data_IF_607127346971
#
_entry.id   IF_607127346971
#
_cell.length_a   1.000
_cell.length_b   1.000
_cell.length_c   1.000
_cell.angle_alpha   90.00
_cell.angle_beta   90.00
_cell.angle_gamma   90.00
#
_symmetry.space_group_name_H-M   'P 1'
#
loop_
_entity.id
_entity.type
_entity.pdbx_description
1 polymer ?
#
# COMPACT_ATOMS: atom_id res chain seq x y z
N UNK A 1 15.10 6.42 27.23
CA UNK A 1 13.67 5.50 27.06
C UNK A 1 13.33 4.99 26.43
N UNK A 2 13.60 3.38 25.72
CA UNK A 2 13.04 2.68 24.91
C UNK A 2 12.14 1.15 25.59
N UNK A 3 11.62 1.07 24.40
CA UNK A 3 10.30 -0.04 24.88
C UNK A 3 10.70 -1.09 25.19
N UNK A 4 11.09 -1.69 26.06
CA UNK A 4 11.75 -3.03 26.46
C UNK A 4 11.47 -4.18 25.50
N UNK A 5 10.21 -4.08 24.62
CA UNK A 5 9.69 -4.95 23.83
C UNK A 5 9.17 -4.65 22.50
N UNK A 6 10.53 -3.78 21.45
CA UNK A 6 10.34 -3.36 20.53
C UNK A 6 10.75 -4.10 19.65
N UNK A 7 9.66 -4.53 18.58
CA UNK A 7 9.56 -5.70 17.54
C UNK A 7 11.42 -5.57 16.75
N UNK A 8 11.97 -6.70 16.28
CA UNK A 8 13.27 -6.54 15.96
C UNK A 8 12.97 -6.30 14.53
N UNK A 9 12.09 -6.72 13.74
CA UNK A 9 11.80 -6.35 11.97
C UNK A 9 12.00 -4.66 12.51
N UNK A 10 10.61 -4.21 13.55
CA UNK A 10 10.63 -2.86 13.02
C UNK A 10 11.78 -1.75 13.61
N UNK A 11 12.51 -2.66 14.56
CA UNK A 11 13.73 -1.87 14.76
C UNK A 11 15.04 -2.08 13.58
N UNK A 12 15.06 -3.24 12.87
CA UNK A 12 15.88 -3.24 11.76
C UNK A 12 15.11 -1.98 10.55
N UNK A 13 13.72 -2.00 10.20
CA UNK A 13 13.75 -1.21 9.52
C UNK A 13 13.74 0.12 10.05
N UNK A 14 13.98 0.16 11.73
CA UNK A 14 14.67 1.62 11.73
C UNK A 14 16.08 1.94 11.72
N UNK A 15 16.67 1.30 11.34
CA UNK A 15 18.64 1.05 11.28
C UNK A 15 18.54 1.65 9.46
N UNK A 16 17.56 1.37 8.98
CA UNK A 16 17.90 1.50 7.38
C UNK A 16 17.50 2.76 7.73
N UNK A 17 17.30 4.13 7.81
CA UNK A 17 18.25 5.38 8.33
C UNK A 17 19.06 5.32 8.49
N UNK A 18 20.20 4.94 8.65
CA UNK A 18 21.70 5.22 9.05
C UNK A 18 22.32 3.73 7.61
N UNK A 19 21.60 3.03 7.34
CA UNK A 19 22.11 2.20 6.48
C UNK A 19 21.13 2.01 5.20
N UNK A 20 22.19 2.13 3.77
CA UNK A 20 21.65 1.26 3.11
C UNK A 20 20.92 -0.45 2.56
N UNK A 21 19.53 0.00 3.05
CA UNK A 21 18.79 -1.40 3.50
C UNK A 21 18.10 -1.58 2.46
N UNK A 22 17.84 -2.54 1.91
CA UNK A 22 16.68 -2.90 0.52
C UNK A 22 15.75 -3.94 1.16
N UNK A 23 14.50 -3.36 1.23
CA UNK A 23 13.53 -4.30 1.73
C UNK A 23 12.71 -5.48 1.03
N UNK A 24 13.02 -6.97 1.33
CA UNK A 24 12.66 -8.23 0.33
C UNK A 24 11.55 -8.30 1.45
N UNK A 25 10.43 -8.16 0.65
CA UNK A 25 8.91 -8.62 0.94
C UNK A 25 7.95 -9.69 0.60
N UNK A 26 8.26 -11.07 1.06
CA UNK A 26 7.53 -11.76 0.54
C UNK A 26 6.29 -12.58 1.12
N UNK A 27 5.86 -14.03 0.49
CA UNK A 27 4.61 -14.69 1.53
C UNK A 27 5.19 -15.23 2.67
N UNK A 28 6.47 -15.01 2.96
CA UNK A 28 6.98 -16.02 4.31
C UNK A 28 6.57 -14.53 5.57
N UNK A 29 6.42 -13.39 5.28
CA UNK A 29 5.93 -12.61 6.15
C UNK A 29 4.63 -12.14 6.45
N UNK A 30 3.76 -12.39 5.62
CA UNK A 30 1.93 -12.94 5.49
C UNK A 30 1.92 -13.16 4.06
N UNK A 31 0.27 -14.12 4.34
CA UNK A 31 -0.25 -14.42 3.07
C UNK A 31 -0.45 -13.06 2.05
N UNK A 32 -0.03 -13.70 0.54
CA UNK A 32 0.00 -12.01 -0.18
C UNK A 32 -1.42 -12.63 -0.91
N UNK A 33 -2.11 -11.54 -1.44
CA UNK A 33 -3.19 -12.37 -2.21
C UNK A 33 -2.93 -11.11 -3.60
N UNK A 34 -3.28 -12.04 -4.43
CA UNK A 34 -3.19 -10.97 -6.21
C UNK A 34 -4.64 -10.64 -6.68
N UNK A 35 -4.64 -9.64 -6.95
CA UNK A 35 -5.64 -9.24 -7.48
C UNK A 35 -5.95 -8.72 -9.08
N UNK A 36 -5.11 -8.53 -9.64
CA UNK A 36 -4.47 -8.21 -11.19
C UNK A 36 -3.05 -9.36 -11.02
N UNK A 37 -2.47 -9.96 -12.18
CA UNK A 37 -1.15 -10.70 -12.55
C UNK A 37 -0.55 -9.15 -12.85
N UNK A 38 0.96 -9.91 -13.03
CA UNK A 38 1.81 -9.13 -13.72
C UNK A 38 2.94 -8.54 -12.76
N UNK A 39 4.24 -7.93 -13.50
CA UNK A 39 5.21 -7.10 -12.75
C UNK A 39 5.76 -5.86 -13.28
N UNK A 40 6.17 -5.15 -12.18
CA UNK A 40 6.45 -3.31 -12.79
C UNK A 40 7.15 -3.68 -11.80
N UNK A 41 8.46 -2.63 -12.32
CA UNK A 41 9.41 -2.19 -11.49
C UNK A 41 9.14 -0.21 -11.63
N UNK A 42 9.11 0.73 -10.72
CA UNK A 42 9.23 1.74 -10.48
C UNK A 42 9.01 2.40 -9.46
N UNK A 43 9.52 4.10 -9.15
CA UNK A 43 9.21 4.52 -8.08
C UNK A 43 8.20 4.37 -7.20
N UNK A 44 8.01 3.93 -5.75
CA UNK A 44 6.85 4.02 -4.91
C UNK A 44 6.47 5.44 -4.22
N UNK A 45 5.37 5.66 -4.42
CA UNK A 45 4.48 6.05 -3.86
C UNK A 45 2.94 6.20 -3.42
N UNK A 46 2.62 7.00 -2.44
CA UNK A 46 1.22 7.30 -1.77
C UNK A 46 1.40 6.74 0.05
N UNK A 47 0.91 5.86 -0.01
CA UNK A 47 0.70 5.78 1.79
C UNK A 47 -0.23 5.75 2.26
N UNK A 48 -1.30 6.82 3.26
CA UNK A 48 -2.57 7.01 3.96
C UNK A 48 -3.37 7.23 2.69
N UNK A 49 -3.89 6.42 2.33
CA UNK A 49 -5.59 6.72 1.44
C UNK A 49 -6.25 8.21 1.74
N UNK A 50 -6.83 8.11 2.91
CA UNK A 50 -7.60 9.20 3.16
C UNK A 50 -7.01 10.80 2.59
N UNK A 51 -5.76 10.70 2.73
CA UNK A 51 -4.71 12.39 2.77
C UNK A 51 -4.19 11.90 1.63
N UNK A 52 -4.20 10.99 0.34
CA UNK A 52 -4.27 10.97 -0.58
C UNK A 52 -4.95 11.38 -1.59
N UNK A 53 -6.35 11.21 -1.38
CA UNK A 53 -7.74 12.04 -1.70
C UNK A 53 -7.54 13.29 -1.86
N UNK A 54 -7.68 13.54 0.09
CA UNK A 54 -7.60 15.04 0.41
C UNK A 54 -6.51 16.05 -0.34
N UNK A 55 -5.86 15.53 -0.69
CA UNK A 55 -4.37 15.62 -2.09
C UNK A 55 -4.86 16.25 -3.63
N UNK A 56 -6.24 16.01 -3.99
CA UNK A 56 -6.56 15.92 -5.37
C UNK A 56 -6.76 17.31 -5.39
N UNK A 57 -6.60 18.07 -6.75
CA UNK A 57 -6.98 19.49 -7.03
C UNK A 57 -5.71 20.40 -6.24
N UNK A 58 -5.03 19.81 -5.49
CA UNK A 58 -3.99 20.85 -4.73
C UNK A 58 -2.83 20.88 -5.20
N UNK A 59 -2.21 21.45 -4.88
CA UNK A 59 -0.24 22.10 -5.56
C UNK A 59 0.15 20.33 -5.12
N UNK A 60 -0.25 19.78 -4.06
CA UNK A 60 0.45 18.65 -3.69
C UNK A 60 -0.39 17.69 -3.97
N UNK A 61 -1.23 17.50 -5.27
CA UNK A 61 -1.57 16.00 -5.65
C UNK A 61 -0.81 15.08 -6.02
N UNK A 62 -0.88 13.92 -5.40
CA UNK A 62 -0.07 12.87 -5.80
C UNK A 62 0.04 12.99 -6.92
N UNK A 63 1.22 12.65 -7.55
CA UNK A 63 1.83 12.09 -8.75
C UNK A 63 2.20 10.57 -8.88
N UNK A 64 0.74 9.60 -9.90
CA UNK A 64 1.33 8.26 -9.73
C UNK A 64 1.60 7.48 -11.30
N UNK A 65 1.92 9.22 -12.20
CA UNK A 65 2.16 8.51 -13.71
C UNK A 65 3.44 7.74 -13.32
N UNK A 66 3.70 6.44 -14.10
CA UNK A 66 4.64 5.39 -14.09
C UNK A 66 4.99 5.04 -13.02
N UNK A 67 4.62 5.04 -11.94
CA UNK A 67 5.00 4.99 -10.54
C UNK A 67 4.00 3.88 -9.83
N UNK A 68 4.60 2.78 -8.59
CA UNK A 68 3.86 2.01 -7.98
C UNK A 68 3.53 2.78 -6.99
N UNK A 69 2.14 2.24 -6.49
CA UNK A 69 0.94 2.85 -5.88
C UNK A 69 0.85 2.29 -4.51
N UNK A 70 1.34 3.04 -3.43
CA UNK A 70 0.94 2.04 -1.85
C UNK A 70 -0.33 3.07 -1.37
N UNK A 71 -0.74 2.04 -1.36
CA UNK A 71 -2.28 2.61 -0.32
C UNK A 71 -2.46 1.87 0.97
N UNK A 72 -2.66 2.41 2.56
CA UNK A 72 -3.15 1.85 3.29
C UNK A 72 -4.14 2.96 4.41
N UNK A 73 -4.61 2.39 5.03
CA UNK A 73 -5.10 3.29 5.96
C UNK A 73 -5.88 2.41 7.16
N UNK A 74 -6.47 3.46 7.85
CA UNK A 74 -6.75 2.95 9.90
C UNK A 74 -8.07 3.66 10.01
N UNK A 75 -8.89 2.65 10.73
CA UNK A 75 -10.12 3.24 11.00
C UNK A 75 -11.16 3.82 10.33
N UNK A 76 -11.23 3.47 8.97
CA UNK A 76 -12.05 3.74 7.91
C UNK A 76 -12.73 2.44 7.22
N UNK A 77 -14.47 2.87 7.15
CA UNK A 77 -15.20 2.31 7.36
C UNK A 77 -15.37 1.38 5.43
N UNK A 78 -15.43 0.45 5.30
CA UNK A 78 -15.43 0.00 4.17
C UNK A 78 -15.95 0.85 2.81
N UNK A 79 -17.27 1.45 3.33
CA UNK A 79 -17.85 2.34 1.91
C UNK A 79 -17.25 3.77 1.86
N UNK A 80 -16.41 4.15 3.26
CA UNK A 80 -15.34 5.63 2.74
C UNK A 80 -14.49 5.06 2.10
N UNK A 81 -13.47 3.67 2.42
CA UNK A 81 -12.54 3.19 1.40
C UNK A 81 -13.80 3.42 -0.11
N UNK A 82 -14.30 2.66 -0.30
CA UNK A 82 -14.76 2.90 -1.73
C UNK A 82 -15.14 4.23 -2.25
N UNK A 83 -15.37 4.95 -1.59
CA UNK A 83 -15.94 6.55 -1.84
C UNK A 83 -14.46 7.15 -2.69
N UNK A 84 -12.95 6.82 -1.53
CA UNK A 84 -11.76 7.47 -1.84
C UNK A 84 -10.90 6.42 -2.98
N UNK A 85 -11.50 5.17 -3.32
CA UNK A 85 -10.86 4.47 -4.22
C UNK A 85 -11.74 4.83 -5.97
N UNK A 86 -13.11 5.38 -5.44
CA UNK A 86 -13.95 5.68 -6.47
C UNK A 86 -13.05 7.64 -7.11
N UNK A 87 -13.16 7.96 -6.12
CA UNK A 87 -11.94 9.29 -6.13
C UNK A 87 -10.80 9.62 -6.56
N UNK A 88 -9.92 8.25 -6.53
CA UNK A 88 -8.74 8.41 -7.11
C UNK A 88 -8.73 7.87 -8.61
N UNK A 89 -9.65 6.78 -8.36
CA UNK A 89 -10.28 6.21 -10.12
C UNK A 89 -10.64 7.56 -11.16
N UNK A 90 -11.65 7.92 -10.75
CA UNK A 90 -12.00 9.40 -11.54
C UNK A 90 -11.58 10.23 -11.68
N UNK A 91 -10.43 10.41 -10.74
CA UNK A 91 -8.50 11.57 -10.62
C UNK A 91 -7.78 11.05 -11.61
N UNK A 92 -8.22 9.78 -12.49
CA UNK A 92 -7.05 8.84 -13.06
C UNK A 92 -5.69 8.46 -12.54
N UNK A 93 -5.79 8.47 -10.89
CA UNK A 93 -4.51 8.02 -10.55
C UNK A 93 -4.46 6.14 -10.74
N UNK A 94 -4.96 5.79 -10.59
CA UNK A 94 -5.07 4.45 -10.81
C UNK A 94 -5.08 3.78 -12.19
N UNK A 95 -5.00 4.67 -13.28
CA UNK A 95 -4.55 4.33 -14.56
C UNK A 95 -3.25 4.62 -14.91
N UNK A 96 -3.25 6.08 -14.76
CA UNK A 96 -1.66 6.28 -14.57
C UNK A 96 -0.65 5.33 -13.62
N UNK A 97 -0.68 4.87 -12.38
CA UNK A 97 -0.22 3.86 -11.50
C UNK A 97 0.24 2.99 -13.10
N UNK A 98 1.76 2.09 -12.38
CA UNK A 98 2.07 0.95 -13.13
C UNK A 98 1.80 -0.30 -12.58
N UNK A 99 1.20 0.22 -11.06
CA UNK A 99 0.92 -1.05 -10.11
C UNK A 99 0.60 -0.42 -8.96
N UNK A 100 -0.52 -1.27 -8.01
CA UNK A 100 -1.00 -1.37 -6.99
C UNK A 100 -0.17 -1.85 -5.89
N UNK A 101 0.02 -1.29 -4.42
CA UNK A 101 0.68 -2.30 -3.31
C UNK A 101 -0.91 -1.76 -2.43
N UNK A 102 -1.00 -3.32 -1.95
CA UNK A 102 -2.26 -2.33 -0.78
C UNK A 102 -1.39 -3.05 0.34
N UNK A 103 -1.60 -2.06 1.31
CA UNK A 103 -0.98 -1.98 2.61
C UNK A 103 -1.77 -2.28 3.67
N UNK A 104 -1.56 -2.27 4.92
CA UNK A 104 -2.53 -2.67 6.12
C UNK A 104 -3.65 -2.05 6.02
N UNK A 105 -5.24 -2.40 6.44
CA UNK A 105 -6.50 -1.77 6.40
C UNK A 105 -6.66 -2.30 7.55
N UNK A 106 -6.14 -1.52 8.91
CA UNK A 106 -6.87 -1.89 9.84
C UNK A 106 -7.51 -1.07 10.68
N UNK A 107 -8.21 -1.63 11.66
CA UNK A 107 -9.71 -1.17 12.67
C UNK A 107 -11.07 -0.89 11.40
N UNK A 108 -11.51 -1.25 10.17
CA UNK A 108 -12.29 -1.50 9.48
C UNK A 108 -13.29 -2.47 9.31
N UNK A 109 -13.64 -2.21 10.86
CA UNK A 109 -15.36 -2.78 11.03
C UNK A 109 -16.34 -2.26 10.38
N UNK A 110 -17.12 -2.56 9.69
CA UNK A 110 -18.55 -2.08 9.03
C UNK A 110 -19.38 -1.61 10.51
N UNK A 111 -20.02 -0.63 11.01
CA UNK A 111 -21.14 -0.37 12.26
C UNK A 111 -22.56 -0.96 11.61
N UNK A 112 -22.70 -1.90 12.86
CA UNK A 112 -23.48 -3.13 12.81
C UNK A 112 -24.90 -2.96 12.33
N UNK A 113 -25.01 -1.72 11.85
CA UNK A 113 -26.60 -1.60 11.07
C UNK A 113 -27.00 -0.91 9.57
N UNK A 114 -26.01 -1.32 8.88
CA UNK A 114 -25.95 -1.21 7.46
C UNK A 114 -25.31 -2.36 6.64
N UNK A 115 -26.18 -2.78 5.86
CA UNK A 115 -25.66 -3.57 5.28
C UNK A 115 -24.65 -3.23 3.29
N UNK A 116 -23.46 -3.49 4.26
CA UNK A 116 -22.39 -3.15 3.50
C UNK A 116 -21.28 -3.83 2.81
N UNK A 117 -21.18 -3.29 1.75
CA UNK A 117 -19.60 -3.99 1.47
C UNK A 117 -18.48 -4.59 2.14
N UNK A 118 -18.08 -6.00 2.11
CA UNK A 118 -16.80 -6.25 2.72
C UNK A 118 -15.58 -5.53 2.01
N UNK A 119 -14.67 -5.26 2.60
CA UNK A 119 -13.57 -4.71 1.92
C UNK A 119 -12.44 -5.09 1.30
N UNK A 120 -13.02 -6.70 1.40
CA UNK A 120 -12.59 -7.93 0.22
C UNK A 120 -13.18 -7.56 -1.52
N UNK A 121 -14.44 -7.38 -1.47
CA UNK A 121 -15.52 -6.57 -2.04
C UNK A 121 -15.12 -6.12 -2.92
N UNK A 122 -14.69 -4.22 -2.15
CA UNK A 122 -14.32 -3.59 -2.60
C UNK A 122 -13.38 -3.31 -3.13
N UNK A 123 -12.36 -4.33 -2.81
CA UNK A 123 -10.85 -4.57 -3.39
C UNK A 123 -11.21 -5.09 -5.12
N UNK A 124 -12.05 -6.20 -5.21
CA UNK A 124 -12.23 -6.84 -5.73
C UNK A 124 -13.24 -5.82 -7.16
N UNK A 125 -13.77 -5.35 -6.89
CA UNK A 125 -14.57 -3.87 -7.35
C UNK A 125 -13.48 -3.37 -8.34
N UNK A 126 -12.42 -2.98 -7.78
CA UNK A 126 -11.81 -1.80 -8.33
C UNK A 126 -10.69 -2.53 -9.19
N UNK A 127 -9.96 -3.61 -8.53
CA UNK A 127 -8.45 -3.82 -8.89
C UNK A 127 -8.64 -5.59 -10.17
N UNK A 128 -9.75 -6.10 -9.59
CA UNK A 128 -9.68 -7.50 -9.99
C UNK A 128 -9.67 -7.63 -12.13
N UNK A 129 -10.29 -6.10 -12.56
CA UNK A 129 -10.08 -6.38 -13.85
C UNK A 129 -8.69 -5.53 -14.71
N UNK A 130 -7.72 -5.12 -13.87
CA UNK A 130 -6.73 -4.01 -14.22
C UNK A 130 -5.99 -5.08 -14.91
N UNK A 131 -4.71 -4.65 -15.70
CA UNK A 131 -3.81 -5.20 -16.50
C UNK A 131 -2.53 -4.91 -16.04
N UNK A 132 -2.42 -4.41 -14.74
CA UNK A 132 -0.87 -4.55 -14.05
C UNK A 132 -1.03 -5.13 -12.52
N UNK A 133 0.27 -5.32 -12.06
CA UNK A 133 -0.15 -6.03 -10.92
C UNK A 133 -0.58 -5.44 -9.76
N UNK A 134 -1.39 -5.67 -9.17
CA UNK A 134 -2.43 -5.49 -7.97
C UNK A 134 -2.38 -6.52 -6.84
N UNK A 135 -1.29 -6.05 -5.98
CA UNK A 135 -1.02 -7.53 -4.67
C UNK A 135 -1.89 -6.58 -3.09
N UNK A 136 -2.78 -7.25 -2.38
CA UNK A 136 -3.05 -7.49 -1.12
C UNK A 136 -2.10 -8.06 0.19
N UNK A 137 -2.19 -7.96 1.09
CA UNK A 137 -1.78 -8.78 2.95
C UNK A 137 -0.39 -7.91 3.07
N UNK A 138 0.24 -7.08 2.50
CA UNK A 138 1.44 -6.31 3.03
C UNK A 138 1.08 -5.84 4.27
N UNK A 139 1.93 -6.45 5.23
CA UNK A 139 1.80 -5.44 6.24
C UNK A 139 2.60 -3.86 6.71
N UNK A 140 2.00 -3.14 5.66
CA UNK A 140 2.88 -2.00 5.67
C UNK A 140 1.39 -0.78 5.93
N UNK A 141 2.01 0.12 6.96
CA UNK A 141 1.33 0.85 7.33
C UNK A 141 0.79 1.02 8.59
N UNK A 142 -0.27 1.28 9.75
CA UNK A 142 -1.04 1.14 10.86
C UNK A 142 -0.88 -0.40 11.60
N UNK A 143 0.12 -1.16 11.25
CA UNK A 143 0.29 -2.16 12.08
C UNK A 143 1.88 -2.62 12.54
N UNK A 144 1.88 -4.14 13.73
CA UNK A 144 3.33 -4.18 13.89
C UNK A 144 3.21 -5.43 13.03
N UNK A 145 4.92 -6.29 12.60
CA UNK A 145 5.65 -5.48 12.85
C UNK A 145 5.87 -3.86 11.85
N UNK A 146 6.22 -2.65 12.20
CA UNK A 146 6.46 -1.97 11.04
C UNK A 146 7.40 -1.96 9.97
N UNK A 147 7.10 -2.11 8.90
CA UNK A 147 7.61 -2.34 7.97
C UNK A 147 7.77 -0.65 7.03
N UNK A 148 8.73 0.40 7.54
CA UNK A 148 9.21 1.05 6.77
C UNK A 148 9.48 1.54 5.55
N UNK A 149 8.59 2.21 4.34
CA UNK A 149 8.89 2.23 2.88
C UNK A 149 9.53 3.07 2.50
N UNK A 150 10.61 3.65 2.02
CA UNK A 150 10.88 4.68 1.68
C UNK A 150 10.20 5.22 0.48
N UNK A 151 9.81 6.13 0.28
CA UNK A 151 8.81 6.70 -0.64
C UNK A 151 9.86 7.48 -1.43
N UNK A 152 9.60 7.06 -2.53
CA UNK A 152 10.54 8.27 -3.58
C UNK A 152 11.80 7.34 -4.59
N UNK A 153 11.86 5.92 -3.38
CA UNK A 153 12.63 4.82 -4.15
C UNK A 153 12.05 3.99 -4.93
N UNK A 154 13.12 3.07 -5.61
CA UNK A 154 12.84 2.15 -6.77
C UNK A 154 12.19 0.77 -6.50
N UNK A 155 11.13 0.20 -6.86
CA UNK A 155 10.72 -1.19 -6.33
C UNK A 155 10.54 -2.05 -7.74
N UNK A 156 10.36 -3.29 -7.42
CA UNK A 156 9.80 -4.33 -7.91
C UNK A 156 8.42 -4.58 -7.56
N UNK A 157 7.14 -4.64 -7.30
CA UNK A 157 6.02 -5.46 -7.39
C UNK A 157 5.77 -6.89 -9.00
N UNK A 158 5.80 -7.87 -7.64
CA UNK A 158 5.57 -9.45 -9.09
C UNK A 158 4.53 -9.58 -8.11
N UNK A 159 3.35 -10.45 -9.02
CA UNK A 159 2.48 -11.41 -8.79
C UNK A 159 3.06 -12.90 -9.07
N UNK A 160 4.07 -13.32 -9.64
CA UNK A 160 4.57 -14.19 -9.97
C UNK A 160 5.01 -14.77 -9.09
N UNK A 161 6.38 -14.05 -8.17
CA UNK A 161 6.90 -14.18 -7.13
C UNK A 161 6.44 -13.84 -5.72
N UNK A 162 5.57 -13.13 -5.53
CA UNK A 162 4.19 -12.57 -4.68
C UNK A 162 5.45 -11.70 -3.55
N UNK A 163 6.04 -11.02 -4.48
CA UNK A 163 6.88 -10.11 -3.65
C UNK A 163 7.07 -8.91 -4.07
N UNK A 164 7.20 -8.02 -3.08
CA UNK A 164 7.50 -6.51 -2.72
C UNK A 164 8.77 -6.35 -2.91
N UNK A 165 10.07 -5.57 -3.23
CA UNK A 165 11.35 -5.28 -3.50
C UNK A 165 11.43 -3.94 -3.37
N UNK A 166 12.16 -3.65 -2.93
CA UNK A 166 12.23 -1.79 -2.41
C UNK A 166 13.45 -1.76 -2.38
N UNK A 167 14.38 -0.73 -3.02
CA UNK A 167 15.53 -0.80 -2.63
C UNK A 167 15.51 0.95 -1.51
N UNK A 168 17.07 0.57 -1.33
CA UNK A 168 16.88 1.36 0.02
C UNK A 168 17.04 3.05 -0.42
N UNK A 169 16.13 3.68 0.70
CA UNK A 169 16.00 5.09 1.11
C UNK A 169 17.47 5.88 1.34
N UNK A 170 18.39 5.63 1.46
CA UNK A 170 20.00 6.10 2.20
C UNK A 170 20.98 5.60 1.04
N UNK A 171 21.97 6.42 0.69
CA UNK A 171 23.16 6.04 0.02
C UNK A 171 24.34 5.59 0.81
#
# INVERSE_FOLDING_TARGET
>A
MGIENFDEVSKSMFQQLFKPTAIHYTEVKSPLHIHAEGEATGEVVGGNLSLLVNSIGTPFEIDTKGKLLLVEDVGEEPYRIDSFFNQLKMAGKFDEAIGIIIGDFSQTTPVKTKETLSLSQVFDHYFTSMNKPVLSGFKIGHCLPHYAVPLGTMATLSSTKKSLVVDAGVN
#
